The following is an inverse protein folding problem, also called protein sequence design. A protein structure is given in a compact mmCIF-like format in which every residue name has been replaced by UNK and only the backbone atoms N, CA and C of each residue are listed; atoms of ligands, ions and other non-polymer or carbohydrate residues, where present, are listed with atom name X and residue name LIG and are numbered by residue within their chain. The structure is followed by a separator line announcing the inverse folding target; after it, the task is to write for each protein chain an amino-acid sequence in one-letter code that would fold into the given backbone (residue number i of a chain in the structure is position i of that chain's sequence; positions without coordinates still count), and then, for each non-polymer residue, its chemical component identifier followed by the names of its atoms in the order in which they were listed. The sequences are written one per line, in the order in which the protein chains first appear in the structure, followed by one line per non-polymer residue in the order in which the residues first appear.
data_IF_571268178912
#
_entry.id   IF_571268178912
#
_cell.length_a   1.000
_cell.length_b   1.000
_cell.length_c   1.000
_cell.angle_alpha   90.00
_cell.angle_beta   90.00
_cell.angle_gamma   90.00
#
_symmetry.space_group_name_H-M   'P 1'
#
loop_
_entity.id
_entity.type
_entity.pdbx_description
1 polymer ?
#
# COMPACT_ATOMS: atom_id res chain seq x y z
N UNK A 1 -6.51 2.93 -31.14
CA UNK A 1 -5.96 1.92 -30.39
C UNK A 1 -5.70 1.03 -30.55
N UNK A 2 -4.82 0.78 -30.69
CA UNK A 2 -4.42 -0.77 -31.26
C UNK A 2 -4.16 -1.44 -30.18
N UNK A 3 -4.57 -2.97 -30.09
CA UNK A 3 -4.59 -3.94 -29.66
C UNK A 3 -3.18 -4.35 -28.79
N UNK A 4 -1.78 -4.45 -29.62
CA UNK A 4 -0.67 -3.75 -28.52
C UNK A 4 -0.53 -3.00 -27.52
N UNK A 5 -1.08 -1.87 -27.81
CA UNK A 5 -0.98 -0.57 -27.01
C UNK A 5 -1.38 -0.91 -26.12
N UNK A 6 -3.15 -1.29 -26.13
CA UNK A 6 -3.53 -1.94 -24.71
C UNK A 6 -3.15 -3.17 -23.93
N UNK A 7 -2.16 -3.50 -24.13
CA UNK A 7 -1.00 -4.75 -23.58
C UNK A 7 -0.13 -4.25 -22.88
N UNK A 8 0.29 -3.05 -23.73
CA UNK A 8 1.73 -2.29 -22.87
C UNK A 8 0.55 -1.23 -22.23
N UNK A 9 -0.16 -0.71 -21.95
CA UNK A 9 -0.65 0.39 -20.87
C UNK A 9 -1.05 -0.48 -19.79
N UNK A 10 -1.80 -1.64 -19.96
CA UNK A 10 -2.61 -2.85 -18.90
C UNK A 10 -0.85 -2.92 -18.10
N UNK A 11 0.04 -3.56 -18.63
CA UNK A 11 1.22 -4.15 -17.91
C UNK A 11 1.84 -3.21 -17.33
N UNK A 12 1.58 -1.81 -17.96
CA UNK A 12 2.03 -0.83 -17.36
C UNK A 12 1.23 -0.74 -15.67
N UNK A 13 0.08 -0.39 -15.89
CA UNK A 13 -0.89 0.23 -14.96
C UNK A 13 -0.76 -0.86 -13.77
N UNK A 14 -0.95 -2.10 -14.22
CA UNK A 14 -0.20 -3.29 -12.96
C UNK A 14 1.10 -3.07 -12.57
N UNK A 15 2.12 -2.69 -13.15
CA UNK A 15 3.23 -2.61 -12.44
C UNK A 15 3.45 -1.20 -11.90
N UNK A 16 2.74 0.03 -11.95
CA UNK A 16 3.32 1.19 -11.39
C UNK A 16 1.84 0.77 -10.15
N UNK A 17 0.87 -0.34 -10.25
CA UNK A 17 -0.11 -0.58 -9.67
C UNK A 17 0.46 -0.92 -8.38
N UNK A 18 1.13 -2.15 -8.81
CA UNK A 18 1.87 -3.07 -7.53
C UNK A 18 3.04 -2.65 -7.24
N UNK A 19 3.73 -1.40 -7.66
CA UNK A 19 4.57 -0.87 -6.72
C UNK A 19 4.39 0.83 -5.91
N UNK A 20 3.23 1.04 -6.41
CA UNK A 20 2.39 1.95 -5.91
C UNK A 20 1.78 0.94 -4.16
N UNK A 21 1.29 -0.21 -3.95
CA UNK A 21 0.88 -0.86 -3.50
C UNK A 21 2.01 -1.66 -2.40
N UNK A 22 3.04 -1.96 -3.35
CA UNK A 22 3.97 -2.34 -1.79
C UNK A 22 4.77 -1.33 -1.08
N UNK A 23 4.91 -0.38 -2.17
CA UNK A 23 5.94 0.92 -1.49
C UNK A 23 4.91 1.93 -0.67
N UNK A 24 3.74 2.34 -0.71
CA UNK A 24 3.01 3.18 -0.50
C UNK A 24 1.49 2.92 0.86
N UNK A 25 1.43 1.36 0.61
CA UNK A 25 0.79 0.65 1.00
C UNK A 25 1.13 -0.27 2.42
N UNK A 26 2.83 0.52 2.91
CA UNK A 26 2.46 0.02 4.35
C UNK A 26 1.52 1.19 4.89
N UNK A 27 0.82 0.51 5.93
CA UNK A 27 0.05 0.24 6.60
C UNK A 27 0.90 0.58 7.70
N UNK A 28 0.87 1.63 8.04
CA UNK A 28 1.86 2.01 9.29
C UNK A 28 1.07 0.97 10.02
N UNK A 29 2.09 0.61 11.16
CA UNK A 29 1.31 -0.50 12.22
C UNK A 29 0.80 0.44 12.51
N UNK A 30 -0.50 0.20 13.09
CA UNK A 30 -1.29 1.14 13.61
C UNK A 30 -0.42 1.59 15.13
N UNK A 31 -0.12 3.10 15.13
CA UNK A 31 0.95 3.01 16.22
C UNK A 31 0.75 2.76 17.36
N UNK A 32 1.33 1.62 18.14
CA UNK A 32 1.26 1.23 19.42
C UNK A 32 1.27 2.35 20.29
N UNK A 33 0.26 2.44 20.18
CA UNK A 33 -0.64 3.54 21.43
C UNK A 33 0.72 3.90 21.69
N UNK A 34 1.62 5.18 21.92
CA UNK A 34 2.26 5.47 22.70
C UNK A 34 2.03 5.69 24.18
N UNK A 35 0.86 5.50 24.42
CA UNK A 35 0.34 5.29 26.05
C UNK A 35 -0.54 4.06 25.61
N UNK A 36 -0.91 2.72 26.28
CA UNK A 36 -1.81 2.06 26.47
C UNK A 36 -3.07 3.18 27.36
N UNK A 37 -4.45 3.55 26.55
CA UNK A 37 -5.34 4.04 27.04
C UNK A 37 -6.00 3.14 28.63
N UNK A 38 -5.60 1.94 28.84
CA UNK A 38 -5.72 1.37 30.20
C UNK A 38 -4.51 0.94 31.12
N UNK A 39 -4.24 2.16 32.09
CA UNK A 39 -4.40 1.60 33.46
C UNK A 39 -3.79 0.19 33.95
N UNK A 40 -2.63 -0.26 34.86
CA UNK A 40 -2.20 -0.35 35.46
C UNK A 40 -0.48 -0.60 35.36
N UNK A 41 -0.31 0.65 36.04
CA UNK A 41 0.94 0.40 36.64
C UNK A 41 0.67 0.25 38.12
N UNK A 42 1.15 -1.20 38.46
CA UNK A 42 1.61 -1.61 40.25
C UNK A 42 2.44 -2.97 39.81
#
# INVERSE_FOLDING_TARGET
MDIQQILVYLSLAIAVGFLVKKFFWKKRPKKSKPCGDDCACH
#
